data_IF_376475604801
#
_entry.id   IF_376475604801
#
_cell.length_a   1.000
_cell.length_b   1.000
_cell.length_c   1.000
_cell.angle_alpha   90.00
_cell.angle_beta   90.00
_cell.angle_gamma   90.00
#
_symmetry.space_group_name_H-M   'P 1'
#
loop_
_entity.id
_entity.type
_entity.pdbx_description
1 polymer ?
#
# COMPACT_ATOMS: atom_id res chain seq x y z
N UNK A 1 15.16 3.89 14.20
CA UNK A 1 15.13 2.59 13.51
C UNK A 1 13.18 2.03 13.89
N UNK A 2 12.39 3.27 14.51
CA UNK A 2 10.80 2.93 14.68
C UNK A 2 10.36 3.08 13.08
N UNK A 3 10.79 3.43 12.10
CA UNK A 3 9.89 3.53 10.86
C UNK A 3 10.24 1.67 10.51
N UNK A 4 11.28 1.18 10.72
CA UNK A 4 11.94 -0.07 10.22
C UNK A 4 10.64 -1.31 10.92
N UNK A 5 10.58 -0.99 12.22
CA UNK A 5 9.44 -2.03 12.94
C UNK A 5 8.18 -1.75 11.90
N UNK A 6 7.49 -0.61 11.98
CA UNK A 6 6.51 -0.04 11.58
C UNK A 6 6.41 0.12 9.94
N UNK A 7 7.63 -0.33 9.20
CA UNK A 7 7.17 -0.94 7.78
C UNK A 7 7.28 -2.43 7.77
N UNK A 8 7.55 -3.00 8.61
CA UNK A 8 7.90 -4.68 8.87
C UNK A 8 5.90 -4.87 9.44
N UNK A 9 5.68 -4.12 9.71
CA UNK A 9 3.90 -4.42 10.54
C UNK A 9 3.45 -3.99 9.39
N UNK A 10 3.64 -3.49 8.76
CA UNK A 10 2.91 -2.91 7.57
C UNK A 10 2.75 -3.26 6.33
N UNK A 11 3.82 -4.33 6.35
CA UNK A 11 4.24 -5.36 5.16
C UNK A 11 3.21 -6.54 5.09
N UNK A 12 3.51 -6.77 6.49
CA UNK A 12 2.51 -8.29 7.03
C UNK A 12 1.25 -8.07 7.06
N UNK A 13 0.63 -6.88 7.33
CA UNK A 13 -0.58 -6.45 7.41
C UNK A 13 -0.96 -5.99 5.58
N UNK A 14 -0.15 -5.57 5.29
CA UNK A 14 -0.54 -5.64 3.85
C UNK A 14 -0.59 -7.36 2.74
N UNK A 15 0.08 -7.91 3.43
CA UNK A 15 -0.10 -9.46 2.66
C UNK A 15 -0.78 -10.18 3.26
N UNK A 16 -1.76 -9.83 4.13
CA UNK A 16 -2.94 -10.71 4.96
C UNK A 16 -4.38 -9.72 3.91
N UNK A 17 -4.40 -8.27 3.72
CA UNK A 17 -5.19 -7.67 3.18
C UNK A 17 -4.84 -7.67 1.48
N UNK A 18 -4.20 -7.73 0.94
CA UNK A 18 -4.08 -8.76 -0.68
C UNK A 18 -4.58 -9.74 -1.05
N UNK A 19 -4.65 -10.61 0.12
CA UNK A 19 -5.14 -12.07 0.49
C UNK A 19 -6.36 -11.85 0.27
N UNK A 20 -7.01 -11.39 1.27
CA UNK A 20 -8.30 -10.94 1.59
C UNK A 20 -9.21 -10.45 0.10
N UNK A 21 -8.66 -9.05 -0.03
CA UNK A 21 -9.04 -8.40 -1.61
C UNK A 21 -8.75 -9.38 -2.70
N UNK A 22 -7.72 -10.38 -2.57
CA UNK A 22 -7.76 -11.51 -4.03
C UNK A 22 -9.05 -12.30 -3.68
N UNK A 23 -9.86 -12.75 -2.79
CA UNK A 23 -10.23 -13.91 -2.22
C UNK A 23 -11.59 -12.91 -3.00
N UNK A 24 -12.03 -11.75 -1.52
CA UNK A 24 -13.38 -10.48 -2.36
C UNK A 24 -13.55 -10.76 -3.54
N UNK A 25 -12.51 -10.64 -4.18
CA UNK A 25 -12.10 -10.37 -6.03
C UNK A 25 -13.39 -11.15 -6.65
N UNK A 26 -13.40 -12.32 -6.33
CA UNK A 26 -14.04 -13.11 -7.00
C UNK A 26 -15.56 -13.33 -7.26
N UNK A 27 -16.30 -12.15 -5.98
CA UNK A 27 -17.77 -12.35 -5.92
C UNK A 27 -18.32 -10.70 -5.93
N UNK A 28 -16.97 -9.93 -5.89
CA UNK A 28 -17.54 -8.57 -6.08
C UNK A 28 -16.72 -7.68 -7.07
N UNK A 29 -17.46 -6.62 -7.42
CA UNK A 29 -17.11 -6.05 -8.05
C UNK A 29 -15.46 -4.96 -8.11
N UNK A 30 -14.86 -4.78 -9.01
CA UNK A 30 -13.09 -3.56 -8.55
C UNK A 30 -13.92 -2.78 -7.29
N UNK A 31 -14.77 -1.61 -7.92
CA UNK A 31 -15.04 -0.64 -7.21
C UNK A 31 -15.84 -1.11 -5.78
N UNK A 32 -16.28 -1.91 -5.32
CA UNK A 32 -16.57 -3.10 -4.10
C UNK A 32 -15.51 -3.28 -3.53
N UNK A 33 -14.81 -4.24 -4.24
CA UNK A 33 -13.05 -4.69 -3.23
C UNK A 33 -12.21 -3.82 -2.91
N UNK A 34 -12.28 -2.69 -3.84
CA UNK A 34 -11.99 -1.01 -3.30
C UNK A 34 -12.16 -0.40 -2.09
N UNK A 35 -13.53 -0.74 -2.29
CA UNK A 35 -14.03 0.36 -0.97
C UNK A 35 -14.09 -0.54 0.39
N UNK A 36 -13.91 -2.29 0.41
CA UNK A 36 -14.10 -2.83 1.27
C UNK A 36 -12.64 -2.86 2.29
N UNK A 37 -11.54 -2.51 1.59
CA UNK A 37 -10.03 -1.74 1.99
C UNK A 37 -10.52 -0.40 3.20
N UNK A 38 -11.23 0.17 2.49
CA UNK A 38 -11.42 1.46 3.41
C UNK A 38 -12.83 1.73 4.37
N UNK A 39 -14.29 0.98 4.03
CA UNK A 39 -15.06 0.88 4.87
C UNK A 39 -14.94 1.38 6.59
N UNK A 40 -14.38 0.00 6.72
CA UNK A 40 -14.36 0.11 8.37
C UNK A 40 -12.67 0.89 8.70
N UNK A 41 -11.69 1.24 8.03
CA UNK A 41 -10.63 1.43 8.14
C UNK A 41 -10.61 2.97 8.64
N UNK A 42 -11.59 3.92 8.38
CA UNK A 42 -12.14 5.49 8.46
C UNK A 42 -12.00 5.11 9.77
N UNK A 43 -13.59 4.53 10.89
CA UNK A 43 -13.90 4.41 11.84
C UNK A 43 -12.87 3.86 12.64
N UNK A 44 -11.95 3.23 12.02
CA UNK A 44 -10.75 2.69 13.17
C UNK A 44 -9.75 3.72 13.19
N UNK A 45 -9.35 4.42 12.10
CA UNK A 45 -8.59 5.76 12.40
C UNK A 45 -8.89 6.86 13.46
N UNK A 46 -10.23 6.73 13.33
CA UNK A 46 -10.82 7.84 14.10
C UNK A 46 -10.50 7.21 15.68
N UNK A 47 -10.87 6.19 15.61
CA UNK A 47 -10.57 5.95 16.99
C UNK A 47 -9.13 6.13 17.52
N UNK A 48 -8.47 5.54 16.62
CA UNK A 48 -6.99 5.95 16.66
C UNK A 48 -6.26 7.06 16.99
N UNK A 49 -7.25 7.89 16.01
CA UNK A 49 -6.26 9.60 17.06
C UNK A 49 -6.90 9.81 17.42
N UNK A 50 -8.39 9.56 18.48
CA UNK A 50 -8.89 9.83 19.48
C UNK A 50 -7.94 9.25 20.99
N UNK A 51 -7.65 8.15 20.69
CA UNK A 51 -6.88 7.10 21.80
C UNK A 51 -5.80 7.77 22.13
N UNK A 52 -4.81 8.67 20.94
CA UNK A 52 -3.48 9.25 20.82
C UNK A 52 -3.92 10.76 21.51
N UNK A 53 -4.82 10.93 21.41
CA UNK A 53 -5.24 12.98 22.27
C UNK A 53 -5.21 12.37 23.49
N UNK A 54 -6.21 11.33 23.99
CA UNK A 54 -6.06 10.75 25.24
C UNK A 54 -5.15 10.43 26.01
N UNK A 55 -4.22 9.50 25.57
CA UNK A 55 -2.81 9.41 25.68
C UNK A 55 -1.66 10.83 25.72
N UNK A 56 -1.74 11.56 25.17
CA UNK A 56 -1.10 12.68 24.83
C UNK A 56 -1.90 13.66 24.12
N UNK A 57 -2.71 14.97 25.68
CA UNK A 57 -3.13 15.74 24.79
C UNK A 57 -1.98 17.03 23.72
N UNK A 58 -2.66 16.88 23.01
CA UNK A 58 -1.75 17.77 21.87
C UNK A 58 -2.59 19.43 21.11
N UNK A 59 -2.29 19.74 21.02
CA UNK A 59 -3.21 21.56 20.22
C UNK A 59 -4.06 20.38 18.88
N UNK A 60 -5.21 20.93 18.94
CA UNK A 60 -5.80 20.75 17.26
C UNK A 60 -5.10 21.41 16.10
N UNK A 61 -4.83 20.94 15.39
CA UNK A 61 -3.68 21.35 14.18
C UNK A 61 -4.55 22.45 13.10
N UNK A 62 -4.11 23.10 12.56
CA UNK A 62 -4.54 23.97 11.41
C UNK A 62 -4.40 23.51 10.33
N UNK A 63 -5.05 23.62 9.23
CA UNK A 63 -4.31 22.99 8.32
C UNK A 63 -3.66 23.77 7.27
N UNK A 64 -2.66 23.85 6.15
CA UNK A 64 -2.13 24.77 4.95
C UNK A 64 -3.24 24.34 4.02
N UNK A 65 -3.12 24.69 3.08
CA UNK A 65 -3.89 24.79 1.44
C UNK A 65 -2.98 23.87 1.00
N UNK A 66 -1.63 23.92 1.03
CA UNK A 66 -0.84 22.59 0.69
C UNK A 66 -1.01 21.21 0.90
N UNK A 67 -1.53 21.38 2.70
CA UNK A 67 -1.59 19.95 3.10
C UNK A 67 -2.89 19.35 1.96
N UNK A 68 -4.14 19.98 2.22
CA UNK A 68 -5.56 19.44 1.71
C UNK A 68 -5.03 19.02 0.07
N UNK A 69 -4.03 19.87 -0.65
CA UNK A 69 -3.82 19.12 -2.10
C UNK A 69 -2.96 18.63 -1.99
N UNK A 70 -1.88 17.57 -1.21
CA UNK A 70 -1.41 15.99 -0.83
C UNK A 70 -2.59 15.21 -0.51
N UNK A 71 -3.53 15.73 0.45
CA UNK A 71 -4.30 14.46 1.23
C UNK A 71 -5.15 14.91 -0.16
N UNK A 72 -5.94 15.34 -0.58
CA UNK A 72 -6.81 15.03 -1.65
C UNK A 72 -6.10 14.01 -2.83
N UNK A 73 -5.18 14.29 -3.72
CA UNK A 73 -4.14 13.85 -4.69
C UNK A 73 -3.59 12.42 -4.13
N UNK A 74 -2.88 11.81 -2.81
CA UNK A 74 -3.25 11.04 -2.22
C UNK A 74 -4.22 9.95 -2.00
N UNK A 75 -5.22 10.47 -1.56
CA UNK A 75 -6.92 9.92 -1.83
C UNK A 75 -6.76 9.49 -3.05
N UNK A 76 -7.36 10.34 -4.20
CA UNK A 76 -7.92 9.78 -5.38
C UNK A 76 -6.55 8.75 -6.10
N UNK A 77 -5.50 8.98 -5.99
CA UNK A 77 -4.12 8.01 -6.24
C UNK A 77 -4.22 7.03 -5.98
N UNK A 78 -4.31 6.61 -4.58
CA UNK A 78 -4.63 5.31 -3.98
C UNK A 78 -6.05 4.55 -4.13
N UNK A 79 -7.11 5.11 -4.47
CA UNK A 79 -8.45 4.70 -4.91
C UNK A 79 -7.83 4.00 -6.19
N UNK A 80 -7.45 4.62 -7.22
CA UNK A 80 -6.75 4.48 -8.71
C UNK A 80 -5.87 3.02 -8.46
N UNK A 81 -4.89 3.91 -7.64
CA UNK A 81 -3.60 2.51 -7.26
C UNK A 81 -4.48 0.85 -6.99
N UNK A 82 -5.20 0.99 -6.10
CA UNK A 82 -5.95 -0.32 -5.51
C UNK A 82 -6.90 -0.99 -6.77
N UNK A 83 -7.71 0.16 -7.26
CA UNK A 83 -8.51 -0.55 -8.30
C UNK A 83 -8.19 -1.31 -9.62
N UNK A 84 -6.71 -0.19 -9.74
CA UNK A 84 -5.83 -1.23 -10.81
C UNK A 84 -5.09 -2.58 -10.42
N UNK A 85 -4.88 -2.82 -9.27
CA UNK A 85 -4.38 -3.75 -8.49
C UNK A 85 -5.45 -4.67 -8.74
N UNK A 86 -6.44 -4.86 -8.39
CA UNK A 86 -7.84 -5.74 -7.74
C UNK A 86 -7.87 -5.74 -9.41
N UNK A 87 -8.13 -5.07 -10.25
CA UNK A 87 -8.26 -5.38 -11.46
C UNK A 87 -7.19 -6.25 -12.05
N UNK A 88 -5.96 -6.14 -11.81
CA UNK A 88 -5.27 -7.47 -12.24
C UNK A 88 -5.14 -8.68 -11.87
N UNK A 89 -5.47 -8.30 -10.02
CA UNK A 89 -6.00 -9.56 -9.76
C UNK A 89 -7.38 -11.12 -10.48
N UNK A 90 -8.49 -9.94 -10.97
CA UNK A 90 -9.36 -10.92 -11.69
C UNK A 90 -8.07 -11.25 -12.81
N UNK A 91 -7.79 -10.31 -13.73
CA UNK A 91 -7.49 -11.03 -14.48
C UNK A 91 -6.15 -11.78 -14.97
N UNK A 92 -5.39 -11.70 -14.29
CA UNK A 92 -4.41 -12.59 -13.86
C UNK A 92 -4.04 -13.11 -12.44
N UNK A 93 -2.85 -13.86 -12.45
CA UNK A 93 -2.54 -14.70 -11.39
C UNK A 93 -2.25 -13.80 -10.21
N UNK A 94 -2.96 -13.34 -8.81
CA UNK A 94 -2.32 -12.61 -8.13
C UNK A 94 -0.93 -12.39 -7.59
N UNK A 95 0.16 -13.23 -7.89
CA UNK A 95 1.59 -13.37 -7.70
C UNK A 95 2.15 -12.16 -8.47
N UNK A 96 1.48 -12.52 -10.13
CA UNK A 96 1.97 -11.36 -10.81
C UNK A 96 1.44 -9.79 -10.67
N UNK A 97 0.17 -9.58 -10.53
CA UNK A 97 -0.65 -8.44 -9.97
C UNK A 97 0.54 -7.58 -8.75
N UNK A 98 0.69 -8.19 -7.48
CA UNK A 98 1.32 -8.10 -6.43
C UNK A 98 2.53 -7.68 -7.49
N UNK A 99 3.11 -8.43 -7.66
CA UNK A 99 4.77 -8.16 -8.11
C UNK A 99 4.98 -6.87 -9.01
N UNK A 100 3.81 -6.67 -9.97
CA UNK A 100 4.27 -5.60 -11.14
C UNK A 100 3.80 -3.99 -9.97
N UNK A 101 3.08 -3.90 -9.04
CA UNK A 101 3.07 -2.99 -8.24
C UNK A 101 3.69 -2.59 -7.49
N UNK A 102 4.74 -3.27 -7.46
CA UNK A 102 6.17 -3.68 -6.51
C UNK A 102 7.32 -2.67 -6.93
N UNK A 103 6.74 -2.17 -8.74
CA UNK A 103 7.44 -1.41 -9.43
C UNK A 103 7.55 0.20 -8.67
N UNK A 104 6.45 0.51 -7.40
CA UNK A 104 6.00 1.73 -6.67
C UNK A 104 7.64 1.97 -6.05
N UNK A 105 8.56 1.40 -5.38
CA UNK A 105 9.86 1.18 -4.88
C UNK A 105 10.53 2.41 -5.34
N UNK A 106 10.51 1.99 -6.94
CA UNK A 106 11.89 2.29 -8.06
C UNK A 106 11.23 3.91 -8.23
N UNK A 107 9.84 3.97 -8.67
CA UNK A 107 8.97 4.95 -8.97
C UNK A 107 8.99 6.25 -8.36
N UNK A 108 9.03 5.50 -6.61
CA UNK A 108 8.91 6.51 -5.82
C UNK A 108 9.87 7.00 -5.78
N UNK A 109 11.18 6.28 -6.16
CA UNK A 109 12.83 7.06 -5.71
C UNK A 109 12.99 8.00 -6.70
N UNK A 110 13.11 7.53 -8.21
CA UNK A 110 12.72 8.58 -9.40
C UNK A 110 11.72 9.58 -9.04
N UNK A 111 10.32 9.27 -8.38
CA UNK A 111 9.60 10.64 -8.43
C UNK A 111 9.92 11.44 -7.53
N UNK A 112 10.31 10.91 -6.02
CA UNK A 112 10.87 11.48 -5.17
C UNK A 112 12.13 12.50 -5.22
N UNK A 113 13.03 11.89 -6.38
CA UNK A 113 14.47 12.51 -6.66
C UNK A 113 14.16 13.86 -7.05
N UNK A 114 13.35 13.78 -8.29
CA UNK A 114 12.86 15.01 -9.16
C UNK A 114 11.91 15.94 -9.32
N UNK A 115 10.67 15.15 -8.21
CA UNK A 115 9.79 16.68 -7.64
C UNK A 115 9.71 17.17 -6.39
N UNK A 116 10.29 15.59 -5.52
CA UNK A 116 10.07 16.14 -4.10
C UNK A 116 11.47 16.31 -3.20
N UNK A 117 12.91 16.40 -3.97
CA UNK A 117 14.08 16.94 -3.13
C UNK A 117 14.72 15.71 -2.57
N UNK A 118 14.14 14.49 -2.59
CA UNK A 118 14.51 13.43 -1.73
C UNK A 118 15.76 13.09 -2.31
N UNK A 119 16.73 12.83 -1.51
CA UNK A 119 18.38 12.69 -1.57
C UNK A 119 18.39 11.08 -1.19
N UNK A 120 18.85 10.16 -1.96
CA UNK A 120 19.31 8.92 -1.91
C UNK A 120 20.59 8.45 -1.65
N UNK A 121 21.09 7.80 -0.94
CA UNK A 121 22.99 7.22 -0.55
C UNK A 121 22.99 6.32 -1.71
N UNK A 122 23.78 6.26 -2.24
CA UNK A 122 24.62 5.15 -3.03
C UNK A 122 24.05 3.78 -2.49
N UNK A 123 24.14 3.29 -1.62
CA UNK A 123 23.26 2.28 -0.83
C UNK A 123 22.14 2.22 -0.82
N UNK A 124 21.47 3.35 -1.04
CA UNK A 124 19.53 3.32 -0.88
C UNK A 124 19.37 2.92 -2.63
N UNK A 125 20.04 3.51 -3.48
CA UNK A 125 20.16 3.31 -5.07
C UNK A 125 20.18 2.20 -5.50
N UNK A 126 21.25 1.40 -4.72
CA UNK A 126 22.19 -0.54 -4.75
C UNK A 126 19.86 -0.81 -4.29
N UNK A 127 19.98 -0.59 -3.08
CA UNK A 127 18.78 -1.40 -2.45
C UNK A 127 17.86 -1.50 -3.67
N UNK A 128 16.88 -0.25 -3.56
CA UNK A 128 16.16 0.25 -4.53
C UNK A 128 16.16 -0.46 -6.00
N UNK A 129 17.01 -0.54 -6.95
CA UNK A 129 17.21 -1.37 -8.02
C UNK A 129 17.76 -2.95 -7.67
N UNK A 130 18.45 -3.19 -6.58
CA UNK A 130 18.35 -4.89 -6.19
C UNK A 130 17.13 -5.46 -5.91
N UNK A 131 16.38 -4.66 -5.04
CA UNK A 131 14.83 -4.60 -4.90
C UNK A 131 13.98 -5.29 -6.17
N UNK A 132 13.69 -4.23 -6.85
CA UNK A 132 13.34 -4.07 -7.83
C UNK A 132 13.15 -5.28 -9.05
N UNK A 133 14.48 -5.84 -9.50
CA UNK A 133 15.26 -6.55 -9.82
C UNK A 133 14.44 -8.01 -9.62
N UNK A 134 15.01 -7.92 -7.89
CA UNK A 134 14.11 -9.41 -7.44
C UNK A 134 12.54 -9.52 -7.66
N UNK A 135 12.06 -8.03 -6.86
CA UNK A 135 10.73 -8.60 -7.21
C UNK A 135 10.51 -8.94 -8.74
N UNK A 136 10.75 -8.23 -9.81
CA UNK A 136 10.46 -8.26 -11.09
C UNK A 136 10.72 -10.26 -11.35
N UNK A 137 11.74 -10.47 -11.26
CA UNK A 137 12.19 -11.85 -10.78
C UNK A 137 10.99 -12.58 -10.45
N UNK A 138 10.70 -12.67 -9.28
CA UNK A 138 9.40 -13.33 -8.27
C UNK A 138 8.00 -12.92 -9.64
N UNK A 139 7.93 -12.00 -9.95
CA UNK A 139 6.65 -11.58 -10.66
C UNK A 139 6.44 -12.57 -12.22
N UNK A 140 8.00 -12.58 -12.71
CA UNK A 140 8.15 -13.32 -14.04
C UNK A 140 7.77 -15.12 -13.86
N UNK A 141 7.43 -15.49 -12.93
CA UNK A 141 7.48 -17.37 -13.33
C UNK A 141 6.29 -17.69 -13.64
N UNK A 142 5.45 -17.13 -14.30
CA UNK A 142 4.73 -17.76 -14.85
C UNK A 142 5.33 -17.59 -16.60
N UNK A 143 6.50 -17.06 -16.75
CA UNK A 143 7.26 -17.02 -18.15
C UNK A 143 6.73 -15.91 -18.52
N UNK A 144 7.69 -15.26 -19.47
CA UNK A 144 7.86 -13.45 -20.18
C UNK A 144 6.62 -13.69 -21.51
N UNK A 145 6.03 -15.48 -21.68
CA UNK A 145 5.10 -15.55 -22.22
C UNK A 145 3.83 -15.15 -21.77
N UNK A 146 3.52 -14.95 -20.76
CA UNK A 146 2.22 -14.96 -19.53
C UNK A 146 2.29 -12.97 -19.27
N UNK A 147 3.20 -12.34 -19.52
CA UNK A 147 2.84 -10.93 -19.77
C UNK A 147 2.50 -10.17 -20.98
N UNK A 148 1.35 -10.36 -20.86
CA UNK A 148 0.90 -9.38 -22.21
C UNK A 148 1.22 -8.33 -21.88
N UNK A 149 1.01 -7.55 -22.75
CA UNK A 149 1.69 -5.05 -22.81
C UNK A 149 0.28 -4.96 -21.83
N UNK A 150 -0.48 -5.44 -22.13
CA UNK A 150 -1.62 -4.53 -20.92
C UNK A 150 -1.22 -4.94 -19.61
N UNK A 151 -1.32 -6.10 -19.48
CA UNK A 151 -0.85 -6.65 -17.79
C UNK A 151 0.62 -5.75 -17.79
N UNK A 152 1.44 -6.09 -18.10
CA UNK A 152 2.46 -4.97 -17.63
C UNK A 152 2.09 -3.37 -17.53
N UNK A 153 1.54 -2.80 -18.10
CA UNK A 153 0.89 -1.56 -18.30
C UNK A 153 0.22 -1.27 -17.55
N UNK A 154 -0.94 -1.99 -16.50
CA UNK A 154 -1.99 -1.92 -15.89
C UNK A 154 -1.18 -1.69 -14.29
N UNK A 155 0.16 -2.95 -14.09
CA UNK A 155 1.00 -2.81 -12.98
C UNK A 155 1.76 -1.92 -12.36
N UNK A 156 2.68 -1.14 -13.94
CA UNK A 156 3.51 -0.19 -13.88
C UNK A 156 2.61 1.03 -13.42
N UNK A 157 1.16 1.19 -14.36
CA UNK A 157 0.15 2.49 -14.03
C UNK A 157 -0.22 2.08 -12.23
N UNK A 158 -0.45 0.80 -11.73
CA UNK A 158 -0.81 0.52 -10.28
C UNK A 158 0.16 1.05 -9.44
N UNK A 159 1.65 0.75 -9.41
CA UNK A 159 2.56 0.92 -8.71
C UNK A 159 3.20 2.26 -9.17
N UNK A 160 2.87 2.93 -9.87
CA UNK A 160 3.12 4.60 -10.36
C UNK A 160 1.80 5.30 -9.42
N UNK A 161 0.55 4.91 -9.52
CA UNK A 161 -0.33 5.60 -8.41
C UNK A 161 0.45 5.34 -7.33
N UNK A 162 0.71 3.85 -6.17
CA UNK A 162 1.31 4.10 -5.38
C UNK A 162 2.19 4.73 -4.92
N UNK A 163 3.30 5.01 -5.61
CA UNK A 163 4.48 5.56 -5.23
C UNK A 163 4.24 7.26 -5.37
N UNK A 164 3.09 7.65 -5.73
CA UNK A 164 2.36 9.14 -6.40
C UNK A 164 1.83 9.24 -4.51
N UNK A 165 0.97 8.18 -4.26
CA UNK A 165 0.48 8.12 -3.07
C UNK A 165 1.16 8.64 -1.70
N UNK A 166 2.23 7.74 -2.08
CA UNK A 166 3.05 7.42 -0.87
C UNK A 166 3.85 8.72 -0.38
N UNK A 167 3.97 9.20 -1.61
CA UNK A 167 5.00 10.26 -1.59
C UNK A 167 4.02 11.72 -1.28
N UNK A 168 2.85 12.25 -1.74
CA UNK A 168 1.99 12.88 -1.08
C UNK A 168 1.20 12.67 0.25
N UNK A 169 1.63 11.58 0.56
CA UNK A 169 1.12 11.03 2.37
C UNK A 169 2.51 11.74 3.02
N UNK A 170 3.60 11.63 2.31
CA UNK A 170 4.81 11.94 3.06
C UNK A 170 4.63 13.22 3.35
N UNK A 171 4.68 14.25 1.91
CA UNK A 171 4.28 15.82 1.83
C UNK A 171 3.41 15.73 2.93
N UNK A 172 2.38 15.42 2.39
CA UNK A 172 0.97 15.45 3.61
C UNK A 172 1.58 15.72 5.30
N UNK A 173 2.20 14.76 5.27
CA UNK A 173 2.72 14.21 6.47
C UNK A 173 3.26 16.17 7.62
N UNK A 174 4.43 16.16 6.42
CA UNK A 174 5.47 17.15 6.64
C UNK A 174 4.89 18.61 6.32
N UNK A 175 4.05 18.86 5.77
CA UNK A 175 3.08 20.19 5.90
C UNK A 175 2.55 20.52 6.63
N UNK A 176 1.76 19.26 7.21
CA UNK A 176 0.98 19.19 9.07
C UNK A 176 1.36 19.93 9.97
N UNK A 177 2.91 19.80 10.08
CA UNK A 177 3.41 20.64 11.21
C UNK A 177 3.59 20.25 12.80
N UNK A 178 2.98 18.85 12.41
CA UNK A 178 2.40 17.80 14.18
C UNK A 178 3.36 16.96 13.74
N UNK A 179 3.83 16.70 15.42
CA UNK A 179 4.81 15.84 16.00
C UNK A 179 4.38 14.78 15.59
N UNK A 180 5.32 13.66 15.36
CA UNK A 180 4.69 12.38 15.63
C UNK A 180 4.54 11.53 16.51
N UNK A 181 3.39 10.96 16.78
CA UNK A 181 2.47 10.15 15.52
C UNK A 181 1.25 11.06 14.53
N UNK A 182 0.75 12.12 15.54
CA UNK A 182 0.20 13.29 15.17
C UNK A 182 -0.52 13.37 13.50
N UNK A 183 0.90 13.28 13.13
CA UNK A 183 1.01 13.74 11.42
C UNK A 183 1.03 12.94 10.79
N UNK A 184 1.03 11.64 10.98
CA UNK A 184 0.75 10.16 10.47
C UNK A 184 -0.73 9.80 10.72
N UNK A 185 -1.08 10.15 11.68
CA UNK A 185 -2.57 9.37 12.39
C UNK A 185 -3.44 10.73 11.59
N UNK A 186 -3.47 11.97 11.49
CA UNK A 186 -4.49 12.68 10.92
C UNK A 186 -4.85 13.04 9.61
N UNK A 187 -3.03 12.49 8.87
CA UNK A 187 -2.91 12.27 7.23
C UNK A 187 -3.87 11.03 7.09
N UNK A 188 -3.61 9.94 7.95
CA UNK A 188 -4.18 8.72 7.97
C UNK A 188 -5.99 8.50 7.99
N UNK A 189 -6.35 9.93 8.60
CA UNK A 189 -8.06 9.42 8.71
C UNK A 189 -8.52 10.43 7.64
N UNK A 190 -7.98 11.44 7.49
CA UNK A 190 -8.49 12.61 6.31
C UNK A 190 -8.33 11.28 4.88
N UNK A 191 -7.29 11.48 4.90
CA UNK A 191 -6.88 10.75 3.25
C UNK A 191 -8.21 9.23 3.40
N UNK A 192 -8.02 8.43 4.20
CA UNK A 192 -9.13 6.98 4.45
C UNK A 192 -10.52 7.39 4.27
N UNK A 193 -10.79 8.71 4.61
CA UNK A 193 -12.54 9.24 5.19
C UNK A 193 -12.86 9.55 3.99
N UNK A 194 -11.88 10.25 3.07
CA UNK A 194 -12.45 11.20 1.93
C UNK A 194 -12.60 9.90 0.60
N UNK A 195 -11.70 8.60 0.93
CA UNK A 195 -11.53 7.59 -0.26
C UNK A 195 -12.99 7.01 0.11
N UNK A 196 -13.45 6.81 1.15
CA UNK A 196 -14.68 6.13 1.81
C UNK A 196 -15.65 6.82 0.87
N UNK A 197 -15.61 8.20 1.79
CA UNK A 197 -16.75 8.90 1.39
C UNK A 197 -17.26 8.99 -0.24
N UNK A 198 -16.09 8.93 -1.21
CA UNK A 198 -15.65 8.80 -2.71
C UNK A 198 -16.35 7.42 -3.27
N UNK A 199 -15.79 6.81 -2.79
CA UNK A 199 -16.23 5.37 -3.22
C UNK A 199 -17.22 4.74 -2.33
N UNK A 200 -17.76 4.84 -1.24
CA UNK A 200 -19.51 4.84 -1.11
C UNK A 200 -20.43 5.88 -1.84
N UNK A 201 -20.24 6.96 -2.31
CA UNK A 201 -21.13 7.70 -3.02
C UNK A 201 -20.80 7.14 -4.66
N UNK A 202 -19.96 7.17 -5.17
CA UNK A 202 -19.77 6.21 -6.18
C UNK A 202 -20.95 5.20 -6.54
N UNK A 203 -20.64 4.09 -5.24
CA UNK A 203 -21.80 2.79 -5.56
C UNK A 203 -22.77 3.13 -4.99
N UNK A 204 -23.11 3.83 -4.38
CA UNK A 204 -24.96 5.03 -4.31
C UNK A 204 -25.35 4.73 -5.62
N UNK A 205 -24.67 5.41 -6.35
CA UNK A 205 -24.99 6.39 -7.58
C UNK A 205 -25.11 5.11 -8.68
N UNK A 206 -24.29 4.14 -9.03
CA UNK A 206 -23.90 3.37 -10.16
C UNK A 206 -24.00 2.23 -9.83
N UNK A 207 -23.43 1.49 -8.55
CA UNK A 207 -23.36 -0.15 -8.24
C UNK A 207 -24.40 -0.19 -6.94
N UNK A 208 -25.44 0.10 -6.87
CA UNK A 208 -25.97 -0.33 -5.29
C UNK A 208 -26.12 -1.97 -4.71
N UNK A 209 -26.00 -2.52 -5.65
CA UNK A 209 -26.09 -3.80 -5.62
C UNK A 209 -24.90 -4.71 -5.07
N UNK A 210 -23.17 -3.36 -5.28
CA UNK A 210 -22.28 -3.89 -4.80
C UNK A 210 -22.38 -4.11 -3.07
N UNK A 211 -22.87 -2.67 -3.29
CA UNK A 211 -23.01 -2.85 -1.58
C UNK A 211 -23.93 -4.10 -0.38
N UNK A 212 -24.92 -4.48 -1.12
CA UNK A 212 -25.62 -5.12 -0.67
C UNK A 212 -24.66 -6.81 -0.52
N UNK A 213 -24.28 -6.97 -1.99
CA UNK A 213 -22.78 -7.96 -1.79
C UNK A 213 -21.60 -8.18 -0.56
N UNK A 214 -21.20 -6.53 -0.37
CA UNK A 214 -20.80 -6.39 0.55
C UNK A 214 -20.73 -6.59 1.98
N UNK A 215 -22.40 -6.30 2.66
CA UNK A 215 -22.66 -6.78 3.44
C UNK A 215 -23.03 -8.19 3.85
N UNK A 216 -23.49 -9.15 2.51
CA UNK A 216 -23.85 -10.45 2.87
C UNK A 216 -22.29 -11.09 3.23
N UNK A 217 -21.06 -10.42 2.97
CA UNK A 217 -19.77 -10.80 3.41
C UNK A 217 -19.13 -10.45 4.29
N UNK A 218 -19.63 -9.64 5.89
CA UNK A 218 -19.33 -9.04 6.66
C UNK A 218 -18.15 -9.34 7.19
N UNK A 219 -17.76 -10.71 7.49
CA UNK A 219 -16.37 -10.92 8.36
C UNK A 219 -15.14 -10.88 7.35
N UNK A 220 -15.54 -11.16 5.66
CA UNK A 220 -14.38 -10.81 4.92
C UNK A 220 -13.96 -9.61 4.74
N UNK A 221 -15.50 -8.65 4.53
CA UNK A 221 -14.69 -7.22 4.31
C UNK A 221 -14.20 -6.34 5.50
N UNK A 222 -14.74 -6.62 6.73
CA UNK A 222 -14.43 -6.52 8.35
C UNK A 222 -12.63 -6.40 7.90
N UNK A 223 -12.22 -8.22 7.73
CA UNK A 223 -11.02 -8.55 8.06
C UNK A 223 -9.93 -7.79 6.99
N UNK A 224 -11.02 -7.58 5.82
CA UNK A 224 -10.15 -6.57 4.81
C UNK A 224 -10.09 -5.22 5.10
N UNK A 225 -10.45 -4.75 5.95
CA UNK A 225 -10.67 -3.25 6.43
C UNK A 225 -9.83 -3.01 7.34
N UNK A 226 -10.18 -4.29 8.13
CA UNK A 226 -9.04 -3.82 9.87
C UNK A 226 -7.67 -4.07 9.18
N UNK A 227 -7.07 -5.25 8.87
CA UNK A 227 -6.03 -5.50 8.21
C UNK A 227 -5.10 -4.44 6.88
N UNK A 228 -5.95 -3.51 6.50
CA UNK A 228 -5.48 -2.12 5.42
C UNK A 228 -5.62 -1.13 6.60
N UNK A 229 -6.51 -1.15 7.59
CA UNK A 229 -6.03 -0.05 8.90
C UNK A 229 -4.97 0.15 8.80
N UNK A 230 -4.42 -1.38 10.13
CA UNK A 230 -3.44 -1.33 11.10
C UNK A 230 -2.23 -1.22 9.75
N UNK A 231 -2.47 -1.84 8.65
CA UNK A 231 -1.46 -1.53 7.77
C UNK A 231 -0.96 -0.19 7.27
N UNK A 232 -1.99 0.05 6.74
CA UNK A 232 -1.89 1.83 6.64
C UNK A 232 -1.17 2.95 7.63
N UNK A 233 -2.06 2.42 9.23
CA UNK A 233 -0.74 3.04 9.92
C UNK A 233 0.28 2.90 9.77
N UNK A 234 0.85 1.69 10.09
CA UNK A 234 2.13 1.56 9.71
C UNK A 234 3.02 1.81 8.72
N UNK A 235 2.25 1.91 7.58
CA UNK A 235 3.02 3.02 5.97
C UNK A 235 2.81 4.15 5.96
N UNK A 236 1.99 5.00 6.79
CA UNK A 236 1.71 6.39 7.17
C UNK A 236 3.03 6.88 7.69
N UNK A 237 3.01 6.12 9.31
CA UNK A 237 3.58 5.94 10.45
C UNK A 237 5.36 6.10 9.63
N UNK A 238 5.40 5.42 9.04
CA UNK A 238 7.13 4.78 8.45
C UNK A 238 7.29 6.13 7.61
N UNK A 239 6.29 6.46 6.59
CA UNK A 239 6.80 7.78 5.18
C UNK A 239 6.94 8.51 6.09
N UNK A 240 6.32 9.06 7.13
CA UNK A 240 6.13 10.66 8.15
C UNK A 240 7.76 10.36 8.58
N UNK A 241 8.40 9.72 9.13
CA UNK A 241 9.42 9.10 9.96
C UNK A 241 10.64 8.85 8.48
N UNK A 242 10.48 8.24 7.60
CA UNK A 242 11.82 8.00 6.35
C UNK A 242 11.07 8.30 5.39
N UNK A 243 12.08 8.83 4.58
CA UNK A 243 12.05 8.65 2.89
C UNK A 243 11.37 7.42 2.32
N UNK A 244 10.23 8.02 1.43
CA UNK A 244 9.80 6.83 0.30
C UNK A 244 10.37 5.77 -0.07
N UNK A 245 11.16 6.06 -0.80
CA UNK A 245 12.17 4.94 -1.51
C UNK A 245 12.75 3.73 -0.53
N UNK A 246 13.26 4.40 0.96
CA UNK A 246 13.47 3.30 1.64
C UNK A 246 12.66 2.64 2.33
N UNK A 247 11.49 3.36 2.77
CA UNK A 247 10.05 2.73 3.27
C UNK A 247 9.91 1.19 2.56
N UNK A 248 9.56 1.96 1.08
CA UNK A 248 9.02 1.50 0.28
C UNK A 248 9.39 -0.13 -0.08
N UNK A 249 10.94 0.35 -0.25
CA UNK A 249 12.26 -0.63 -0.78
C UNK A 249 12.32 -2.08 0.03
N UNK A 250 12.82 -1.66 1.81
CA UNK A 250 12.15 -2.38 2.66
C UNK A 250 11.22 -3.28 2.90
N UNK A 251 9.82 -2.62 2.38
CA UNK A 251 8.51 -2.86 2.41
C UNK A 251 8.21 -3.78 1.20
N UNK A 252 9.47 -4.25 0.02
CA UNK A 252 9.51 -5.40 -1.08
C UNK A 252 9.34 -6.77 0.65
N UNK A 253 9.49 -6.69 1.62
CA UNK A 253 9.41 -7.67 2.28
C UNK A 253 8.29 -8.34 2.77
N UNK A 254 7.39 -7.75 1.97
CA UNK A 254 5.67 -8.20 2.35
C UNK A 254 6.22 -9.77 1.52
N UNK A 255 7.03 -9.52 0.03
CA UNK A 255 6.25 -11.22 -0.52
C UNK A 255 7.16 -11.87 0.14
N UNK A 256 7.80 -12.12 1.57
CA UNK A 256 7.48 -13.36 2.25
C UNK A 256 6.52 -13.82 2.66
N UNK A 257 6.14 -12.37 3.06
CA UNK A 257 4.73 -12.89 3.86
C UNK A 257 3.80 -13.26 3.07
N UNK A 258 3.24 -12.66 1.82
CA UNK A 258 2.75 -12.97 0.66
C UNK A 258 2.77 -14.68 0.53
N UNK A 259 4.42 -15.73 0.68
CA UNK A 259 4.39 -16.86 -0.22
C UNK A 259 3.93 -17.51 1.14
N UNK A 260 4.61 -17.09 2.40
CA UNK A 260 3.97 -17.78 3.60
C UNK A 260 2.41 -18.27 3.60
N UNK A 261 1.79 -16.59 3.53
CA UNK A 261 0.28 -17.00 3.58
C UNK A 261 -0.46 -18.20 2.37
N UNK A 262 0.26 -17.92 1.10
CA UNK A 262 0.01 -18.61 -0.16
C UNK A 262 0.40 -20.26 0.63
N UNK A 263 1.67 -20.34 0.87
CA UNK A 263 1.79 -22.08 1.49
C UNK A 263 0.58 -22.27 2.14
N UNK A 264 0.47 -21.70 3.48
CA UNK A 264 -0.36 -22.14 4.82
C UNK A 264 -1.79 -21.94 4.05
N UNK A 265 -2.25 -21.30 3.68
CA UNK A 265 -3.63 -20.68 3.75
C UNK A 265 -4.46 -20.45 2.28
N UNK A 266 -3.41 -20.79 1.70
CA UNK A 266 -4.46 -20.66 0.00
C UNK A 266 -3.62 -22.19 -0.63
N UNK A 267 -2.73 -23.07 0.23
CA UNK A 267 -2.51 -24.69 -0.51
C UNK A 267 -1.26 -24.43 -1.37
N UNK A 268 -0.84 -23.30 -1.95
CA UNK A 268 0.03 -23.06 -3.03
C UNK A 268 1.65 -23.60 -2.98
N UNK A 269 2.01 -24.34 -4.06
CA UNK A 269 2.96 -25.11 -3.95
C UNK A 269 4.03 -23.70 -4.33
N UNK A 270 4.79 -23.52 -3.49
CA UNK A 270 6.16 -22.55 -3.79
C UNK A 270 7.53 -23.21 -4.97
N UNK A 271 7.64 -22.85 -5.72
CA UNK A 271 8.84 -23.28 -6.67
C UNK A 271 10.38 -23.05 -6.04
N UNK A 272 11.28 -23.87 -6.05
CA UNK A 272 12.64 -23.41 -5.93
C UNK A 272 12.92 -22.38 -6.30
N UNK A 273 12.74 -21.81 -7.71
CA UNK A 273 13.52 -21.32 -8.43
C UNK A 273 13.22 -19.94 -8.32
N UNK A 274 12.23 -19.42 -6.74
CA UNK A 274 12.04 -18.27 -6.57
C UNK A 274 13.03 -17.62 -5.32
N UNK A 275 13.77 -18.43 -4.86
CA UNK A 275 14.67 -18.82 -3.75
C UNK A 275 15.97 -17.19 -4.33
N UNK A 276 15.89 -17.38 -5.55
CA UNK A 276 16.90 -16.29 -6.17
C UNK A 276 16.14 -14.77 -5.94
N UNK A 277 15.08 -14.70 -6.28
CA UNK A 277 14.22 -13.51 -6.13
C UNK A 277 14.32 -13.19 -4.85
N UNK A 278 14.21 -14.25 -3.63
CA UNK A 278 13.88 -13.79 -2.78
C UNK A 278 15.14 -13.16 -1.68
N UNK A 279 15.82 -13.61 -2.12
CA UNK A 279 17.76 -13.46 -1.75
C UNK A 279 17.94 -11.83 -2.26
N UNK A 280 17.32 -11.26 -3.13
CA UNK A 280 17.25 -10.25 -4.05
C UNK A 280 16.66 -9.00 -3.07
N UNK A 281 15.33 -9.54 -2.85
CA UNK A 281 15.17 -8.50 -1.94
C UNK A 281 15.34 -8.81 -0.02
N UNK A 282 15.47 -9.85 0.15
CA UNK A 282 16.66 -10.05 1.62
C UNK A 282 17.29 -8.77 1.36
N UNK A 283 18.58 -8.77 0.59
CA UNK A 283 19.80 -8.01 0.56
C UNK A 283 19.22 -6.63 0.11
N UNK A 284 18.31 -6.43 -0.73
CA UNK A 284 17.70 -4.94 -0.77
C UNK A 284 17.32 -4.18 0.52
N UNK A 285 16.08 -4.84 1.15
CA UNK A 285 16.28 -4.47 2.73
C UNK A 285 17.26 -4.32 3.45
N UNK A 286 18.42 -4.73 3.58
CA UNK A 286 19.49 -5.12 4.61
C UNK A 286 20.25 -3.50 4.10
N UNK A 287 20.18 -3.36 2.49
CA UNK A 287 21.21 -2.52 2.20
C UNK A 287 20.44 -1.05 2.35
N UNK A 288 19.21 -1.08 2.62
CA UNK A 288 18.12 0.33 2.64
C UNK A 288 18.29 0.29 4.43
N UNK A 289 18.45 -0.84 4.86
CA UNK A 289 18.55 -0.39 6.64
C UNK A 289 19.80 0.29 7.34
N UNK A 290 20.88 0.23 6.45
CA UNK A 290 21.91 0.81 6.80
C UNK A 290 22.20 2.61 6.28
N UNK A 291 21.24 2.82 5.47
CA UNK A 291 21.01 3.77 5.28
C UNK A 291 21.05 4.91 6.04
#
# INVERSE_FOLDING_TARGET
>A
MTWIFLTLFAAFMQAWRNAFQSRLSGDVTIAGVTLARFLWASPIAGVYLIALYQWQPAALPTFSSAFWHYVVGASFMQILATALMVKLFKYNNYAVGAGLAKSEALVAAILGMLFFGTQLTVLGWLGVVIGGVGVFMLSSHGGFKQLSLPTVLLGLSSGSAFALTSLWVREASLASQLPFPYSAAWVLLLVISLQTLCLVGYLLIKERSTLYKLWQRPKLVMLTSISSCLGSIGWFSAMSLQAVPYVKTLGQVEIFFTMLISIFWLGQKVRIKDGFGLILVALAAILVMWT
#
